data_IF_732246433556
#
_entry.id   IF_732246433556
#
_cell.length_a   1.000
_cell.length_b   1.000
_cell.length_c   1.000
_cell.angle_alpha   90.00
_cell.angle_beta   90.00
_cell.angle_gamma   90.00
#
_symmetry.space_group_name_H-M   'P 1'
#
loop_
_entity.id
_entity.type
_entity.pdbx_description
1 polymer ?
#
# COMPACT_ATOMS: atom_id res chain seq x y z
N UNK A 1 -0.76 -3.46 -10.91
CA UNK A 1 -1.14 -2.56 -10.04
C UNK A 1 -2.92 -1.91 -10.31
N UNK A 2 -4.03 -2.48 -10.33
CA UNK A 2 -5.41 -2.36 -10.54
C UNK A 2 -5.35 -1.99 -9.20
N UNK A 3 -4.98 -2.72 -8.19
CA UNK A 3 -4.86 -2.27 -7.05
C UNK A 3 -4.83 -0.72 -6.04
N UNK A 4 -3.85 -0.05 -6.97
CA UNK A 4 -3.44 1.27 -6.43
C UNK A 4 -4.45 2.27 -6.56
N UNK A 5 -4.75 2.35 -8.45
CA UNK A 5 -5.75 3.38 -8.57
C UNK A 5 -7.11 2.78 -7.77
N UNK A 6 -7.39 1.40 -6.99
CA UNK A 6 -8.47 1.37 -6.88
C UNK A 6 -8.44 1.58 -5.73
N UNK A 7 -7.54 1.76 -4.58
CA UNK A 7 -6.93 2.48 -3.59
C UNK A 7 -7.03 3.46 -3.01
N UNK A 8 -6.40 4.48 -4.47
CA UNK A 8 -6.88 5.82 -4.52
C UNK A 8 -8.16 6.83 -4.41
N UNK A 9 -8.92 5.65 -5.41
CA UNK A 9 -10.48 5.90 -5.52
C UNK A 9 -11.36 5.50 -5.31
N UNK A 10 -11.63 4.72 -4.69
CA UNK A 10 -12.44 3.41 -4.01
C UNK A 10 -12.17 3.36 -2.67
N UNK A 11 -11.34 2.91 -2.19
CA UNK A 11 -10.76 2.43 -1.15
C UNK A 11 -11.56 3.14 0.32
N UNK A 12 -11.90 2.65 0.97
CA UNK A 12 -12.40 3.49 2.34
C UNK A 12 -11.30 3.10 3.37
N UNK A 13 -10.65 3.78 4.33
CA UNK A 13 -10.00 3.39 5.49
C UNK A 13 -10.52 3.88 6.68
N UNK A 14 -10.41 3.41 8.05
CA UNK A 14 -10.72 3.28 9.38
C UNK A 14 -9.94 4.84 9.35
N UNK A 15 -10.84 5.72 10.12
CA UNK A 15 -10.52 6.63 11.02
C UNK A 15 -10.38 6.64 12.55
N UNK A 16 -9.16 7.14 12.79
CA UNK A 16 -9.44 6.63 14.67
C UNK A 16 -9.40 8.02 14.81
N UNK A 17 -10.21 7.79 16.21
CA UNK A 17 -10.21 9.32 17.62
C UNK A 17 -8.80 9.44 17.86
N UNK A 18 -8.25 10.72 17.55
CA UNK A 18 -7.09 10.90 18.28
C UNK A 18 -7.43 11.85 19.71
N UNK A 19 -6.18 11.31 20.30
CA UNK A 19 -6.31 11.66 21.94
C UNK A 19 -6.85 13.38 21.84
N UNK A 20 -5.74 13.60 21.41
CA UNK A 20 -5.70 15.57 21.33
C UNK A 20 -6.84 15.90 20.23
N UNK A 21 -7.93 15.23 20.36
CA UNK A 21 -9.27 15.57 19.38
C UNK A 21 -9.97 16.25 20.60
N UNK A 22 -11.10 17.10 20.20
CA UNK A 22 -12.54 17.08 20.86
C UNK A 22 -13.27 15.82 20.68
N UNK A 23 -13.16 15.32 19.94
CA UNK A 23 -14.37 13.72 20.05
C UNK A 23 -13.84 12.83 20.37
N UNK A 24 -12.63 12.89 21.15
CA UNK A 24 -11.36 12.13 21.86
C UNK A 24 -11.60 12.16 23.02
N UNK A 25 -11.56 14.01 23.35
CA UNK A 25 -11.86 14.20 24.62
C UNK A 25 -13.04 13.18 25.78
N UNK A 26 -14.41 13.43 24.52
CA UNK A 26 -15.59 12.99 24.76
C UNK A 26 -15.60 12.15 24.76
N UNK A 27 -14.95 10.70 23.88
CA UNK A 27 -14.87 9.70 24.26
C UNK A 27 -14.45 9.09 25.23
N UNK A 28 -12.94 9.51 25.84
CA UNK A 28 -12.40 9.42 26.85
C UNK A 28 -12.98 9.63 27.90
N UNK A 29 -13.66 10.63 27.80
CA UNK A 29 -14.31 11.34 29.21
C UNK A 29 -15.83 10.35 29.46
N UNK A 30 -16.54 9.82 27.95
CA UNK A 30 -17.24 8.72 28.29
C UNK A 30 -17.16 7.08 28.87
N UNK A 31 -15.63 6.59 27.96
CA UNK A 31 -15.17 5.80 29.09
C UNK A 31 -14.49 5.36 30.14
N UNK A 32 -14.13 6.64 30.82
CA UNK A 32 -13.70 6.98 32.40
C UNK A 32 -15.01 7.61 33.64
N UNK A 33 -15.87 7.89 32.47
CA UNK A 33 -17.44 8.34 33.11
C UNK A 33 -16.85 9.70 33.79
N UNK A 34 -16.29 10.45 33.63
CA UNK A 34 -15.61 11.81 33.71
C UNK A 34 -15.88 13.13 32.78
N UNK A 35 -16.36 14.06 33.28
CA UNK A 35 -16.40 15.09 32.51
C UNK A 35 -15.55 15.34 31.39
N UNK A 36 -15.42 15.45 30.21
CA UNK A 36 -15.00 15.62 28.82
C UNK A 36 -13.94 16.72 29.07
N UNK A 37 -12.53 15.93 29.13
CA UNK A 37 -10.94 17.39 29.20
C UNK A 37 -11.74 18.45 28.16
N UNK A 38 -11.09 19.89 28.78
CA UNK A 38 -11.28 20.99 27.90
C UNK A 38 -10.28 22.00 27.49
N UNK A 39 -9.08 21.02 27.47
CA UNK A 39 -7.59 21.22 27.23
C UNK A 39 -7.56 21.58 25.54
N UNK A 40 -6.76 22.97 25.52
CA UNK A 40 -6.97 22.87 23.54
C UNK A 40 -6.40 21.82 23.08
N UNK A 41 -6.85 21.66 21.84
CA UNK A 41 -6.62 20.29 20.74
C UNK A 41 -6.04 21.01 19.83
N UNK A 42 -4.65 20.20 19.57
CA UNK A 42 -3.67 20.65 18.27
C UNK A 42 -4.03 19.24 16.88
N UNK A 43 -4.65 18.28 17.32
CA UNK A 43 -4.46 17.30 16.35
C UNK A 43 -3.04 16.53 16.45
N UNK A 44 -2.25 16.52 17.35
CA UNK A 44 -1.29 15.70 17.09
C UNK A 44 -1.25 14.67 17.83
N UNK A 45 -0.93 13.54 16.51
CA UNK A 45 -0.62 12.35 16.78
C UNK A 45 0.25 11.96 17.77
N UNK A 46 1.42 12.92 18.68
CA UNK A 46 2.25 12.13 19.32
C UNK A 46 1.44 12.08 20.39
N UNK A 47 0.62 12.45 20.62
CA UNK A 47 -0.51 11.78 22.00
C UNK A 47 -1.25 11.22 21.24
N UNK A 48 -0.78 10.38 20.47
CA UNK A 48 -2.21 8.85 20.51
C UNK A 48 -3.26 9.13 19.86
N UNK A 49 -3.84 7.55 20.54
CA UNK A 49 -5.19 7.38 20.36
C UNK A 49 -6.31 7.40 21.13
N UNK A 50 -7.64 7.39 20.88
CA UNK A 50 -8.58 6.67 22.02
C UNK A 50 -8.51 5.51 22.44
N UNK A 51 -7.98 4.68 23.20
CA UNK A 51 -8.06 2.69 23.41
C UNK A 51 -9.12 2.42 23.97
N UNK A 52 -9.32 1.41 23.20
CA UNK A 52 -10.17 0.22 24.24
C UNK A 52 -9.68 0.00 25.55
N UNK A 53 -9.96 -0.32 26.78
CA UNK A 53 -9.49 -0.57 28.08
C UNK A 53 -10.23 -2.13 28.47
N UNK A 54 -9.17 -2.82 29.04
CA UNK A 54 -10.08 -4.10 30.27
C UNK A 54 -9.43 -3.35 31.10
N UNK A 55 -10.51 -3.31 32.04
CA UNK A 55 -10.97 -3.23 33.51
C UNK A 55 -10.29 -4.48 34.33
N UNK A 56 -9.26 -4.30 35.29
CA UNK A 56 -9.09 -5.27 36.44
C UNK A 56 -9.71 -4.55 37.89
N UNK A 57 -11.14 -5.87 38.40
CA UNK A 57 -11.92 -5.65 38.85
C UNK A 57 -11.48 -6.30 39.85
N UNK A 58 -10.93 -5.38 41.49
CA UNK A 58 -9.95 -5.48 42.57
C UNK A 58 -11.41 -5.29 43.82
N UNK A 59 -11.41 -5.59 44.51
CA UNK A 59 -12.39 -6.19 46.04
C UNK A 59 -12.31 -4.31 45.81
N UNK A 60 -11.93 -3.43 46.09
CA UNK A 60 -10.98 -2.24 46.61
C UNK A 60 -11.79 -1.23 45.71
N UNK A 61 -12.16 -1.69 44.25
CA UNK A 61 -12.77 -0.90 43.27
C UNK A 61 -14.55 -1.12 43.77
N UNK A 62 -14.75 -2.13 44.82
CA UNK A 62 -16.19 -1.88 44.59
C UNK A 62 -16.64 -1.93 46.11
N UNK A 63 -15.41 -1.74 47.11
CA UNK A 63 -16.26 -1.59 48.17
C UNK A 63 -16.00 0.19 48.98
N UNK A 64 -14.98 0.88 47.72
CA UNK A 64 -14.59 2.69 47.79
C UNK A 64 -15.41 3.01 46.91
N UNK A 65 -16.21 2.42 45.89
CA UNK A 65 -17.14 2.99 45.03
C UNK A 65 -18.69 3.75 45.51
N UNK A 66 -18.37 5.10 45.96
CA UNK A 66 -19.59 5.56 46.61
C UNK A 66 -20.84 5.83 45.23
N UNK A 67 -20.69 5.85 44.30
CA UNK A 67 -21.76 5.46 42.94
C UNK A 67 -22.51 4.52 42.97
N UNK A 68 -21.77 2.92 43.46
CA UNK A 68 -22.41 1.87 43.83
C UNK A 68 -23.82 2.29 44.72
N UNK A 69 -23.87 3.15 45.88
CA UNK A 69 -24.64 3.23 46.49
C UNK A 69 -25.98 4.28 46.10
N UNK A 70 -25.30 5.41 45.53
CA UNK A 70 -26.03 6.10 44.48
C UNK A 70 -27.13 5.50 43.26
N UNK A 71 -26.47 4.51 42.57
CA UNK A 71 -27.30 3.65 41.60
C UNK A 71 -28.32 3.16 42.09
N UNK A 72 -27.98 2.42 43.36
CA UNK A 72 -28.73 1.74 43.72
C UNK A 72 -29.80 2.02 44.76
N UNK A 73 -29.79 3.17 45.64
CA UNK A 73 -30.41 3.87 45.58
C UNK A 73 -31.67 4.57 44.82
N UNK A 74 -31.21 5.02 43.91
CA UNK A 74 -31.99 5.88 42.59
C UNK A 74 -32.95 4.76 41.72
N UNK A 75 -32.22 3.36 41.68
CA UNK A 75 -32.62 2.39 40.94
C UNK A 75 -34.11 1.59 42.22
N UNK A 76 -33.86 1.72 43.46
CA UNK A 76 -35.10 1.30 44.71
C UNK A 76 -35.85 2.10 44.71
N UNK A 77 -36.03 3.36 44.49
CA UNK A 77 -37.13 4.01 43.69
C UNK A 77 -38.36 3.38 43.03
N UNK A 78 -37.48 2.64 41.47
CA UNK A 78 -38.59 2.24 40.86
C UNK A 78 -38.69 0.60 41.40
N UNK A 79 -37.81 0.18 41.89
CA UNK A 79 -37.74 -1.57 42.10
C UNK A 79 -39.19 -1.67 43.55
N UNK A 80 -38.97 -0.81 44.08
CA UNK A 80 -39.99 -0.98 45.41
C UNK A 80 -41.38 -0.60 45.29
N UNK A 81 -41.84 0.01 44.25
CA UNK A 81 -43.05 0.18 43.89
C UNK A 81 -43.70 -0.91 42.75
N UNK A 82 -42.53 -1.66 41.99
CA UNK A 82 -43.15 -2.69 41.36
C UNK A 82 -43.00 -4.03 42.17
N UNK A 83 -41.97 -4.42 43.04
CA UNK A 83 -42.42 -5.12 44.70
C UNK A 83 -43.64 -5.23 44.87
N UNK A 84 -44.27 -3.68 45.25
CA UNK A 84 -45.54 -4.09 46.15
C UNK A 84 -46.55 -4.35 45.60
N UNK A 85 -46.61 -3.66 44.01
CA UNK A 85 -47.62 -4.51 43.24
C UNK A 85 -47.63 -5.84 42.96
N UNK A 86 -46.24 -6.50 42.57
CA UNK A 86 -46.12 -8.39 42.69
C UNK A 86 -46.93 -8.76 43.89
N UNK A 87 -46.58 -8.46 44.94
CA UNK A 87 -46.50 -8.60 46.75
C UNK A 87 -48.56 -8.73 46.36
N UNK A 88 -48.69 -7.86 46.28
CA UNK A 88 -50.45 -7.23 46.40
C UNK A 88 -50.92 -8.13 45.16
N UNK A 89 -50.62 -8.40 43.92
CA UNK A 89 -51.33 -9.18 43.10
C UNK A 89 -51.18 -10.71 43.40
N UNK A 90 -49.99 -11.38 44.55
CA UNK A 90 -49.74 -12.65 44.57
C UNK A 90 -50.17 -13.14 45.94
N UNK A 91 -50.98 -11.83 46.80
CA UNK A 91 -51.07 -12.49 48.58
C UNK A 91 -49.74 -12.61 49.06
N UNK A 92 -48.63 -12.16 48.70
CA UNK A 92 -47.60 -12.80 49.24
C UNK A 92 -46.56 -11.72 49.91
N UNK A 93 -45.40 -11.61 50.54
CA UNK A 93 -44.97 -10.58 51.23
C UNK A 93 -43.15 -10.97 50.65
N UNK A 94 -42.63 -11.17 49.59
CA UNK A 94 -41.64 -11.59 49.60
C UNK A 94 -40.24 -10.29 49.57
N UNK A 95 -38.97 -10.37 49.92
CA UNK A 95 -38.37 -9.64 50.01
C UNK A 95 -37.67 -9.92 48.64
N UNK A 96 -37.11 -8.74 47.94
CA UNK A 96 -36.20 -8.43 46.94
C UNK A 96 -35.48 -10.17 46.29
N UNK A 97 -34.73 -10.64 47.54
CA UNK A 97 -33.92 -12.04 47.15
C UNK A 97 -34.97 -13.04 46.96
N UNK A 98 -36.04 -13.27 47.19
CA UNK A 98 -37.14 -13.94 47.53
C UNK A 98 -38.40 -14.14 46.05
N UNK A 99 -37.57 -13.20 45.13
CA UNK A 99 -38.78 -13.19 44.00
C UNK A 99 -37.94 -14.08 43.15
N UNK A 100 -38.97 -14.83 42.68
CA UNK A 100 -38.31 -15.99 41.72
C UNK A 100 -37.97 -15.11 39.95
N UNK A 101 -37.08 -16.15 39.83
CA UNK A 101 -36.60 -15.65 38.45
C UNK A 101 -37.58 -16.11 37.23
N UNK A 102 -38.02 -17.09 37.01
CA UNK A 102 -39.57 -17.65 36.17
C UNK A 102 -40.48 -17.45 37.05
N UNK A 103 -41.68 -16.80 36.55
CA UNK A 103 -43.03 -16.52 36.83
C UNK A 103 -43.78 -18.01 36.77
N UNK A 104 -43.70 -18.41 38.53
CA UNK A 104 -45.13 -19.72 38.02
C UNK A 104 -46.01 -19.83 36.89
N UNK A 105 -46.34 -20.76 36.28
CA UNK A 105 -47.30 -21.01 35.20
C UNK A 105 -48.90 -20.60 35.78
N UNK A 106 -48.53 -20.79 36.83
CA UNK A 106 -49.99 -20.67 37.85
C UNK A 106 -50.53 -19.38 37.76
N UNK A 107 -49.75 -18.34 37.53
CA UNK A 107 -49.77 -16.60 37.77
C UNK A 107 -50.64 -16.15 37.09
N UNK A 108 -51.23 -15.44 37.23
CA UNK A 108 -51.90 -14.30 36.65
C UNK A 108 -51.27 -13.30 35.51
N UNK A 109 -51.68 -13.22 34.40
CA UNK A 109 -50.56 -12.60 33.33
C UNK A 109 -50.07 -10.96 33.98
N UNK A 110 -51.13 -10.00 34.60
CA UNK A 110 -50.45 -9.39 35.28
C UNK A 110 -49.99 -9.28 36.63
N UNK A 111 -49.63 -10.08 37.01
CA UNK A 111 -48.19 -10.57 38.48
C UNK A 111 -47.01 -11.37 36.72
N UNK A 112 -47.39 -11.80 35.91
CA UNK A 112 -45.90 -12.09 35.09
C UNK A 112 -44.96 -11.31 34.37
N UNK A 113 -46.43 -9.59 34.07
CA UNK A 113 -45.85 -8.81 33.53
C UNK A 113 -45.10 -8.15 34.50
N UNK A 114 -45.49 -8.27 36.04
CA UNK A 114 -44.96 -7.19 36.95
C UNK A 114 -43.50 -7.88 37.22
N UNK A 115 -43.38 -9.12 37.41
CA UNK A 115 -42.23 -9.86 37.48
C UNK A 115 -40.98 -9.51 36.87
N UNK A 116 -41.43 -9.82 35.31
CA UNK A 116 -41.00 -9.50 33.96
C UNK A 116 -40.31 -7.78 34.27
N UNK A 117 -40.99 -6.76 34.81
CA UNK A 117 -41.06 -5.76 34.46
C UNK A 117 -39.42 -5.39 35.82
N UNK A 118 -40.17 -5.88 37.00
CA UNK A 118 -39.07 -6.09 38.25
C UNK A 118 -37.83 -6.45 38.20
N UNK A 119 -37.58 -7.42 37.19
CA UNK A 119 -36.42 -8.30 36.65
C UNK A 119 -35.48 -7.64 35.66
N UNK A 120 -36.09 -6.90 34.45
CA UNK A 120 -35.61 -6.05 33.89
C UNK A 120 -35.44 -4.96 34.63
N UNK A 121 -35.94 -4.26 35.40
CA UNK A 121 -35.29 -2.86 36.33
C UNK A 121 -34.26 -3.25 36.83
N UNK A 122 -34.23 -4.62 37.74
CA UNK A 122 -33.05 -5.29 38.79
C UNK A 122 -31.87 -6.27 38.06
N UNK A 123 -31.77 -6.08 36.38
CA UNK A 123 -30.85 -6.52 35.41
C UNK A 123 -30.50 -5.08 34.94
N UNK A 124 -31.20 -4.10 34.72
CA UNK A 124 -30.60 -2.71 34.29
C UNK A 124 -29.61 -2.27 35.51
N UNK A 125 -30.39 -2.14 36.76
CA UNK A 125 -29.87 -1.78 38.20
C UNK A 125 -28.21 -2.24 37.98
N UNK A 126 -28.36 -4.01 38.21
CA UNK A 126 -26.70 -4.80 37.72
C UNK A 126 -25.89 -4.16 36.75
N UNK A 127 -26.45 -4.07 35.50
CA UNK A 127 -25.25 -3.54 34.87
C UNK A 127 -25.00 -1.90 34.54
N UNK A 128 -25.66 -1.35 35.40
CA UNK A 128 -25.40 0.02 35.88
C UNK A 128 -24.37 -0.07 37.06
N UNK A 129 -24.49 -0.68 38.23
CA UNK A 129 -23.26 -1.13 38.55
C UNK A 129 -22.09 -1.34 38.42
N UNK A 130 -22.00 -2.43 37.57
CA UNK A 130 -20.79 -3.32 37.11
C UNK A 130 -20.11 -2.59 36.03
N UNK A 131 -21.05 -1.35 35.31
CA UNK A 131 -20.12 -0.46 34.32
C UNK A 131 -19.45 0.78 35.56
N UNK A 132 -19.85 1.23 36.65
CA UNK A 132 -19.21 1.83 37.90
C UNK A 132 -18.16 1.51 37.87
N UNK A 133 -17.87 -0.17 38.15
CA UNK A 133 -17.23 -0.86 38.81
C UNK A 133 -16.13 -0.48 37.50
N UNK A 134 -16.42 -0.94 36.40
CA UNK A 134 -15.42 -1.09 35.39
C UNK A 134 -15.21 0.10 34.63
N UNK A 135 -15.79 1.68 34.71
CA UNK A 135 -15.02 2.51 34.77
C UNK A 135 -13.99 3.21 35.77
N UNK A 136 -14.20 2.57 37.06
CA UNK A 136 -12.96 3.20 38.37
C UNK A 136 -12.42 2.14 38.65
N UNK A 137 -12.02 0.78 37.76
CA UNK A 137 -11.19 -0.18 38.20
C UNK A 137 -9.92 0.48 37.50
N UNK A 138 -8.45 -0.25 37.99
CA UNK A 138 -7.50 0.07 37.25
C UNK A 138 -7.22 -0.90 35.83
N UNK A 139 -7.21 0.17 34.57
CA UNK A 139 -7.66 -0.42 32.97
C UNK A 139 -6.30 -0.77 32.59
N UNK A 140 -6.36 -1.69 31.44
CA UNK A 140 -5.07 -1.49 30.56
C UNK A 140 -5.48 -1.38 29.45
N UNK A 141 -4.56 -0.72 28.57
CA UNK A 141 -5.05 0.22 27.49
C UNK A 141 -4.65 -1.29 26.35
N UNK A 142 -5.52 -1.12 25.97
CA UNK A 142 -5.57 -2.20 24.39
C UNK A 142 -4.79 -1.42 23.07
N UNK A 143 -3.64 -1.14 23.05
CA UNK A 143 -3.15 -0.37 22.23
C UNK A 143 -3.31 -0.95 20.51
N UNK A 144 -3.50 -2.27 20.49
CA UNK A 144 -4.06 -2.92 19.07
C UNK A 144 -5.82 -2.32 18.62
N UNK A 145 -6.32 -1.61 19.41
CA UNK A 145 -7.82 -1.48 19.35
C UNK A 145 -8.47 0.12 19.81
N UNK A 146 -7.42 0.87 18.72
CA UNK A 146 -7.93 2.05 18.85
C UNK A 146 -9.86 2.84 18.37
N UNK A 147 -10.42 3.49 19.29
CA UNK A 147 -12.08 4.05 18.63
C UNK A 147 -11.95 4.47 17.45
N UNK A 148 -12.58 3.76 16.61
CA UNK A 148 -13.14 4.43 14.87
C UNK A 148 -14.06 5.95 15.51
N UNK A 149 -13.91 6.66 14.49
CA UNK A 149 -14.40 8.08 13.91
C UNK A 149 -15.06 7.95 12.88
N UNK A 150 -16.31 6.99 13.21
CA UNK A 150 -17.40 7.29 12.25
C UNK A 150 -17.97 8.29 11.16
N UNK A 151 -18.03 9.51 11.59
CA UNK A 151 -18.30 10.85 11.11
C UNK A 151 -17.21 11.14 9.95
N UNK A 152 -16.05 10.62 10.12
CA UNK A 152 -14.83 10.95 8.86
C UNK A 152 -14.44 9.47 8.00
N UNK A 153 -14.75 10.04 6.69
CA UNK A 153 -14.35 8.99 6.05
C UNK A 153 -12.76 8.76 5.53
N UNK A 154 -11.62 8.31 5.41
CA UNK A 154 -10.15 8.46 5.05
C UNK A 154 -10.55 7.45 3.58
N UNK A 155 -10.23 8.48 2.72
CA UNK A 155 -10.18 7.61 1.44
C UNK A 155 -8.71 7.81 0.98
N UNK A 156 -7.37 7.99 1.12
CA UNK A 156 -6.23 8.47 0.80
C UNK A 156 -5.89 9.79 1.77
N UNK A 157 -4.46 9.23 2.20
CA UNK A 157 -3.53 10.12 3.32
C UNK A 157 -2.48 9.97 3.84
N UNK A 158 -1.70 10.90 4.24
CA UNK A 158 -0.02 11.16 4.16
C UNK A 158 0.23 10.00 4.70
N UNK A 159 -0.54 8.87 5.29
CA UNK A 159 -0.05 7.39 6.18
C UNK A 159 -0.38 6.61 4.92
N UNK A 160 -0.42 6.61 3.29
CA UNK A 160 -0.18 5.71 2.62
C UNK A 160 1.38 5.30 1.87
N UNK A 161 1.95 4.68 3.12
CA UNK A 161 3.49 3.72 2.93
C UNK A 161 3.27 3.16 2.10
N UNK A 162 3.03 3.13 0.71
CA UNK A 162 3.26 2.15 -0.41
C UNK A 162 5.12 2.62 -1.01
N UNK A 163 5.61 1.95 -0.04
CA UNK A 163 7.00 1.13 -0.15
C UNK A 163 6.75 -0.42 -0.81
N UNK A 164 6.76 -0.35 -1.64
CA UNK A 164 6.68 -2.09 -1.66
C UNK A 164 8.64 -2.61 -1.62
N UNK A 165 9.95 -1.24 -1.20
CA UNK A 165 10.58 -1.61 0.08
C UNK A 165 11.97 0.01 -0.04
N UNK A 166 11.84 0.69 1.23
CA UNK A 166 12.63 1.88 1.09
C UNK A 166 14.04 1.06 1.78
N UNK A 167 13.82 -0.26 2.13
CA UNK A 167 15.03 -0.95 2.84
C UNK A 167 15.59 -1.14 1.84
N UNK A 168 17.11 -0.59 1.37
CA UNK A 168 18.32 -2.05 1.14
C UNK A 168 17.88 -3.13 1.80
N UNK A 169 17.29 -4.23 1.03
CA UNK A 169 17.95 -5.80 1.56
C UNK A 169 19.48 -5.78 1.49
N UNK A 170 20.71 -5.06 2.84
CA UNK A 170 21.52 -5.95 3.00
C UNK A 170 21.13 -7.55 3.15
N UNK A 171 22.01 -8.27 2.46
CA UNK A 171 21.93 -9.43 2.50
C UNK A 171 22.28 -9.96 4.03
N UNK A 172 21.62 -10.84 4.61
CA UNK A 172 22.06 -11.09 5.80
C UNK A 172 22.63 -12.66 5.82
N UNK A 173 23.59 -13.40 6.33
CA UNK A 173 23.99 -14.79 6.52
C UNK A 173 22.80 -15.24 7.45
N UNK A 174 23.09 -16.78 7.60
CA UNK A 174 22.44 -17.75 8.19
C UNK A 174 22.91 -17.26 9.88
N UNK A 175 23.74 -16.40 10.22
CA UNK A 175 24.19 -16.14 11.31
C UNK A 175 23.75 -14.58 11.94
N UNK A 176 22.80 -14.01 11.16
CA UNK A 176 22.14 -12.56 11.72
C UNK A 176 23.28 -11.36 11.49
N UNK A 177 24.34 -11.73 10.64
CA UNK A 177 25.39 -10.75 10.14
C UNK A 177 25.11 -9.88 8.76
N UNK A 178 25.28 -8.79 9.31
CA UNK A 178 25.14 -7.14 7.61
C UNK A 178 26.24 -7.77 6.21
N UNK A 179 25.85 -8.46 5.43
CA UNK A 179 26.34 -8.85 4.45
C UNK A 179 27.37 -6.87 3.77
N UNK A 180 28.60 -6.63 4.30
CA UNK A 180 29.00 -5.70 3.82
C UNK A 180 29.55 -6.37 2.26
N UNK A 181 28.98 -5.02 1.39
CA UNK A 181 29.12 -5.12 0.22
C UNK A 181 30.44 -4.75 -0.38
N UNK A 182 31.73 -4.47 0.70
CA UNK A 182 32.38 -4.09 0.92
C UNK A 182 33.20 -5.03 0.31
N UNK A 183 33.41 -6.19 1.37
CA UNK A 183 34.62 -7.82 0.74
C UNK A 183 34.31 -8.25 -0.18
N UNK A 184 33.01 -8.00 -1.11
CA UNK A 184 33.19 -9.03 -2.28
C UNK A 184 33.77 -7.96 -3.62
N UNK A 185 34.89 -6.43 -2.83
CA UNK A 185 35.27 -6.15 -4.04
C UNK A 185 36.91 -6.46 -4.01
N UNK A 186 37.06 -6.74 -2.48
CA UNK A 186 38.30 -7.20 -1.76
C UNK A 186 38.81 -8.80 -2.29
N UNK A 187 37.73 -9.67 -2.37
CA UNK A 187 38.18 -11.12 -2.98
C UNK A 187 37.79 -12.07 -1.73
N UNK A 188 37.71 -11.65 -0.58
CA UNK A 188 38.15 -12.46 0.24
C UNK A 188 37.30 -13.80 0.75
N UNK A 189 35.73 -13.78 0.32
CA UNK A 189 35.13 -15.09 0.00
C UNK A 189 34.82 -15.27 -1.68
N UNK A 190 34.66 -16.34 -1.53
CA UNK A 190 34.31 -17.27 -2.60
C UNK A 190 32.29 -17.29 -2.11
N UNK A 191 31.29 -16.76 -3.30
CA UNK A 191 29.75 -17.30 -2.68
C UNK A 191 29.65 -18.83 -2.65
N UNK A 192 29.19 -19.10 -1.32
CA UNK A 192 28.51 -20.15 -1.91
C UNK A 192 27.03 -20.17 -2.60
N UNK A 193 27.22 -21.31 -3.82
CA UNK A 193 26.15 -21.12 -4.33
C UNK A 193 25.36 -22.18 -4.10
N UNK A 194 23.54 -22.31 -3.57
CA UNK A 194 22.78 -22.83 -3.66
C UNK A 194 20.94 -22.09 -4.27
N UNK A 195 21.13 -20.87 -3.88
CA UNK A 195 20.11 -20.32 -4.53
C UNK A 195 20.58 -19.27 -6.26
N UNK A 196 21.08 -18.64 -5.84
CA UNK A 196 21.43 -17.29 -7.10
C UNK A 196 21.42 -18.43 -8.44
N UNK A 197 22.19 -19.28 -8.63
CA UNK A 197 22.17 -20.54 -9.33
C UNK A 197 20.85 -21.04 -10.29
N UNK A 198 19.87 -21.22 -9.34
CA UNK A 198 18.92 -21.89 -9.95
C UNK A 198 18.01 -20.46 -10.35
N UNK A 199 17.76 -19.23 -9.81
CA UNK A 199 17.52 -18.22 -10.34
C UNK A 199 17.91 -17.70 -11.72
N UNK A 200 19.14 -17.68 -12.06
CA UNK A 200 19.94 -17.43 -13.06
C UNK A 200 20.03 -18.44 -14.12
N UNK A 201 19.80 -19.55 -13.94
CA UNK A 201 19.26 -20.68 -14.75
C UNK A 201 18.37 -20.64 -14.95
N UNK A 202 17.19 -20.38 -14.51
CA UNK A 202 15.89 -20.04 -15.13
C UNK A 202 15.43 -18.89 -15.97
N UNK A 203 16.28 -18.16 -15.33
CA UNK A 203 15.99 -16.84 -16.36
C UNK A 203 16.58 -17.06 -17.70
N UNK A 204 17.64 -17.73 -17.59
CA UNK A 204 18.58 -18.06 -18.86
C UNK A 204 17.59 -18.99 -19.66
N UNK A 205 17.32 -20.27 -19.20
CA UNK A 205 16.29 -20.78 -19.98
C UNK A 205 14.94 -20.35 -20.75
N UNK A 206 14.66 -19.42 -19.62
CA UNK A 206 12.99 -18.62 -20.25
C UNK A 206 13.81 -17.49 -21.26
N UNK A 207 15.02 -17.40 -21.19
CA UNK A 207 15.12 -15.91 -22.52
C UNK A 207 16.07 -17.12 -23.32
N UNK A 208 16.18 -18.34 -23.51
CA UNK A 208 16.47 -19.09 -24.17
C UNK A 208 15.26 -19.90 -25.73
N UNK A 209 13.84 -19.58 -24.56
CA UNK A 209 12.76 -20.20 -25.36
C UNK A 209 12.24 -18.77 -25.73
N UNK A 210 11.64 -17.86 -25.26
CA UNK A 210 11.49 -16.40 -25.16
C UNK A 210 11.84 -15.18 -26.28
N UNK A 211 13.54 -16.01 -26.12
CA UNK A 211 14.06 -14.38 -26.10
C UNK A 211 13.94 -12.92 -25.60
N UNK A 212 14.61 -11.50 -26.30
CA UNK A 212 14.65 -10.44 -25.89
C UNK A 212 13.36 -9.82 -26.72
N UNK A 213 12.38 -9.08 -26.96
CA UNK A 213 11.47 -8.20 -27.49
C UNK A 213 11.59 -6.91 -27.23
N UNK A 214 12.67 -6.29 -28.46
CA UNK A 214 12.85 -4.84 -28.62
C UNK A 214 11.10 -3.80 -28.88
N UNK A 215 11.30 -2.79 -28.39
CA UNK A 215 10.00 -1.74 -27.89
C UNK A 215 9.40 -1.42 -29.80
N UNK A 216 9.81 -1.88 -31.04
CA UNK A 216 9.50 -1.96 -32.58
C UNK A 216 9.23 -3.69 -32.74
N UNK A 217 8.56 -4.11 -32.76
CA UNK A 217 7.76 -5.18 -33.73
C UNK A 217 8.47 -6.06 -34.23
N UNK A 218 9.40 -5.48 -35.10
CA UNK A 218 10.33 -6.31 -36.21
C UNK A 218 11.90 -6.59 -35.19
N UNK A 219 12.29 -6.25 -34.20
CA UNK A 219 13.40 -6.25 -34.30
C UNK A 219 12.99 -7.48 -32.86
N UNK A 220 12.83 -8.55 -32.58
CA UNK A 220 13.32 -9.33 -31.17
C UNK A 220 14.44 -10.38 -31.54
N UNK A 221 15.25 -10.31 -30.84
CA UNK A 221 16.28 -10.73 -30.33
C UNK A 221 16.49 -12.43 -29.90
N UNK A 222 16.18 -13.21 -31.15
CA UNK A 222 16.36 -14.80 -31.21
C UNK A 222 17.74 -15.41 -30.95
N UNK A 223 17.96 -15.69 -29.68
CA UNK A 223 19.61 -15.99 -29.92
C UNK A 223 19.74 -17.46 -30.67
N UNK A 224 20.74 -17.43 -30.85
CA UNK A 224 21.14 -18.76 -31.96
C UNK A 224 21.59 -19.96 -30.80
N UNK A 225 22.58 -19.24 -29.94
CA UNK A 225 23.29 -19.98 -28.81
C UNK A 225 22.97 -18.63 -27.50
N UNK A 226 22.65 -19.69 -26.16
CA UNK A 226 22.90 -18.96 -25.43
C UNK A 226 24.14 -20.25 -24.28
N UNK A 227 24.88 -19.46 -24.02
CA UNK A 227 25.82 -20.34 -23.20
C UNK A 227 26.84 -19.40 -21.84
N UNK A 228 26.69 -20.37 -20.25
CA UNK A 228 27.19 -19.41 -19.55
C UNK A 228 28.55 -18.82 -19.69
N UNK A 229 28.98 -17.93 -19.31
CA UNK A 229 30.09 -16.74 -19.23
C UNK A 229 30.55 -16.62 -17.71
N UNK A 230 31.89 -17.24 -17.60
CA UNK A 230 32.56 -16.94 -16.16
C UNK A 230 32.95 -15.86 -16.06
N UNK A 231 31.88 -14.75 -15.68
CA UNK A 231 32.12 -13.16 -15.47
C UNK A 231 31.67 -12.69 -14.31
N UNK A 232 31.98 -11.28 -13.95
CA UNK A 232 31.66 -11.11 -12.66
C UNK A 232 30.52 -10.47 -12.79
N UNK A 233 29.58 -10.14 -13.50
CA UNK A 233 28.52 -9.31 -13.63
C UNK A 233 28.08 -10.35 -15.01
N UNK A 234 28.88 -10.58 -16.10
CA UNK A 234 27.98 -11.37 -17.24
C UNK A 234 27.91 -12.98 -16.80
N UNK A 235 27.05 -12.77 -16.72
CA UNK A 235 26.43 -14.29 -16.45
C UNK A 235 25.99 -15.55 -17.62
N UNK A 236 26.28 -15.00 -18.71
CA UNK A 236 26.23 -15.50 -20.27
C UNK A 236 26.33 -14.97 -21.44
N UNK A 237 26.87 -15.60 -22.47
CA UNK A 237 27.08 -15.14 -24.08
C UNK A 237 26.18 -15.58 -24.78
N UNK A 238 25.37 -14.45 -25.48
CA UNK A 238 24.29 -14.82 -26.55
C UNK A 238 24.71 -14.45 -27.46
N UNK A 239 24.75 -15.38 -28.23
CA UNK A 239 24.35 -14.76 -30.19
C UNK A 239 23.33 -14.68 -30.77
N UNK A 240 23.15 -14.02 -31.59
CA UNK A 240 22.04 -13.15 -32.31
C UNK A 240 22.37 -13.01 -33.38
N UNK A 241 21.29 -12.78 -34.48
CA UNK A 241 21.55 -12.02 -35.60
C UNK A 241 20.77 -10.66 -35.69
N UNK A 242 21.56 -9.46 -35.81
CA UNK A 242 20.91 -8.34 -36.57
C UNK A 242 20.98 -8.20 -37.75
N UNK A 243 20.30 -8.16 -38.33
CA UNK A 243 19.92 -8.58 -39.50
C UNK A 243 20.93 -9.34 -40.33
N UNK A 244 21.88 -9.31 -41.26
CA UNK A 244 22.96 -10.43 -42.17
C UNK A 244 24.22 -10.55 -41.17
N UNK A 245 23.99 -9.83 -39.78
CA UNK A 245 25.17 -9.91 -39.26
C UNK A 245 25.33 -10.65 -38.09
N UNK A 246 25.90 -11.56 -37.23
CA UNK A 246 26.15 -12.50 -36.27
C UNK A 246 26.78 -11.33 -35.34
N UNK A 247 26.42 -11.21 -34.30
CA UNK A 247 26.73 -10.89 -33.07
C UNK A 247 26.48 -11.32 -32.14
N UNK A 248 27.16 -10.57 -31.00
CA UNK A 248 27.28 -11.01 -29.44
C UNK A 248 26.44 -10.12 -28.44
N UNK A 249 25.87 -10.47 -27.49
CA UNK A 249 25.29 -9.72 -26.43
C UNK A 249 25.64 -10.71 -25.21
N UNK A 250 26.29 -9.39 -24.49
CA UNK A 250 26.55 -9.91 -22.86
C UNK A 250 25.16 -10.27 -22.11
N UNK A 251 24.91 -11.05 -21.61
CA UNK A 251 23.68 -11.04 -20.55
C UNK A 251 23.92 -10.77 -19.13
N UNK A 252 23.22 -10.07 -18.42
CA UNK A 252 23.83 -9.24 -17.29
C UNK A 252 22.10 -9.72 -16.65
N UNK A 253 22.06 -10.33 -15.57
CA UNK A 253 21.14 -10.59 -14.41
C UNK A 253 21.16 -10.02 -13.05
N UNK A 254 20.25 -9.12 -13.14
CA UNK A 254 19.75 -8.40 -11.83
C UNK A 254 19.75 -9.45 -10.64
N UNK A 255 19.57 -8.59 -9.76
CA UNK A 255 19.15 -9.41 -8.31
C UNK A 255 17.45 -9.86 -8.34
N UNK A 256 17.11 -11.04 -7.74
CA UNK A 256 15.91 -11.01 -7.84
C UNK A 256 14.94 -10.21 -7.30
N UNK A 257 15.60 -9.67 -5.97
CA UNK A 257 14.95 -8.85 -4.97
C UNK A 257 15.34 -7.74 -5.03
N UNK A 258 15.37 -6.91 -5.81
CA UNK A 258 16.06 -5.44 -5.90
C UNK A 258 15.90 -4.57 -7.74
N UNK A 259 16.19 -3.50 -7.52
CA UNK A 259 16.63 -2.75 -8.49
C UNK A 259 18.28 -2.69 -8.82
N UNK A 260 18.48 -2.48 -10.07
CA UNK A 260 19.52 -2.08 -11.15
C UNK A 260 19.98 -0.94 -10.85
N UNK A 261 21.24 -0.26 -10.39
CA UNK A 261 21.56 0.46 -10.51
C UNK A 261 22.67 1.17 -11.79
N UNK A 262 22.79 2.18 -11.66
CA UNK A 262 23.78 3.13 -12.83
C UNK A 262 24.92 2.65 -12.65
N UNK A 263 25.51 2.17 -11.54
CA UNK A 263 27.03 1.59 -11.25
C UNK A 263 26.87 0.27 -11.70
N UNK A 264 25.83 -0.11 -11.59
CA UNK A 264 25.91 -1.77 -11.97
C UNK A 264 25.76 -2.06 -13.00
N UNK A 265 25.02 -1.39 -14.24
CA UNK A 265 24.97 -1.31 -15.15
C UNK A 265 26.39 -0.75 -16.15
N UNK A 266 27.38 0.54 -15.39
CA UNK A 266 28.68 0.46 -15.59
C UNK A 266 29.35 -0.42 -15.56
N UNK A 267 29.69 -1.38 -14.47
CA UNK A 267 30.16 -2.09 -14.13
C UNK A 267 30.00 -3.05 -15.34
N UNK A 268 28.99 -3.99 -15.75
CA UNK A 268 28.57 -4.57 -16.51
C UNK A 268 28.80 -4.71 -17.39
N UNK A 269 29.03 -3.26 -17.94
CA UNK A 269 28.94 -2.69 -19.38
C UNK A 269 30.48 -2.92 -19.95
N UNK A 270 31.22 -2.20 -18.71
CA UNK A 270 32.87 -2.32 -18.99
C UNK A 270 33.36 -3.47 -18.80
N UNK A 271 32.40 -5.31 -18.16
CA UNK A 271 33.07 -6.37 -18.59
C UNK A 271 32.84 -6.59 -19.55
N UNK A 272 31.69 -6.54 -20.09
CA UNK A 272 31.10 -6.94 -21.97
C UNK A 272 31.95 -6.35 -22.62
N UNK A 273 32.62 -5.10 -22.80
CA UNK A 273 33.39 -4.48 -23.29
C UNK A 273 35.20 -4.72 -23.80
N UNK A 274 35.58 -5.51 -22.22
CA UNK A 274 36.43 -6.00 -22.27
C UNK A 274 36.52 -7.39 -22.50
N UNK A 275 35.21 -8.25 -22.54
CA UNK A 275 35.32 -9.02 -23.47
C UNK A 275 35.00 -9.53 -24.48
N UNK A 276 34.68 -8.73 -25.08
CA UNK A 276 34.45 -8.09 -26.32
C UNK A 276 33.11 -8.44 -27.21
N UNK A 277 32.11 -8.48 -26.29
CA UNK A 277 30.70 -7.84 -27.08
C UNK A 277 30.42 -7.14 -27.49
N UNK A 278 29.06 -7.20 -28.54
CA UNK A 278 28.75 -6.33 -28.98
C UNK A 278 27.71 -5.42 -28.53
N UNK A 279 27.12 -6.30 -27.80
CA UNK A 279 25.77 -5.07 -26.77
C UNK A 279 25.72 -5.96 -25.39
N UNK A 280 25.27 -5.40 -24.83
CA UNK A 280 24.89 -5.80 -23.20
C UNK A 280 23.49 -5.69 -23.05
N UNK A 281 22.94 -7.01 -22.68
CA UNK A 281 21.22 -7.13 -22.21
C UNK A 281 21.23 -7.39 -20.60
N UNK A 282 20.54 -6.42 -20.02
CA UNK A 282 20.78 -6.18 -19.02
C UNK A 282 19.20 -6.58 -18.55
N UNK A 283 19.34 -7.88 -17.74
CA UNK A 283 17.59 -7.81 -17.56
C UNK A 283 17.34 -7.91 -16.04
N UNK A 284 16.44 -7.60 -15.65
CA UNK A 284 15.88 -7.19 -13.87
C UNK A 284 14.34 -6.59 -13.97
N UNK A 285 13.76 -7.03 -12.62
CA UNK A 285 12.84 -7.17 -12.31
C UNK A 285 12.37 -5.34 -12.21
N UNK A 286 13.36 -4.67 -11.65
CA UNK A 286 13.22 -2.87 -11.71
C UNK A 286 14.76 -2.61 -12.04
N UNK A 287 14.50 -1.27 -12.43
CA UNK A 287 15.83 -0.61 -12.80
C UNK A 287 15.68 0.91 -12.13
N UNK A 288 16.86 1.63 -11.16
CA UNK A 288 16.78 2.99 -10.37
C UNK A 288 16.84 3.98 -11.58
N UNK A 289 16.23 4.94 -11.19
CA UNK A 289 16.25 6.35 -12.07
C UNK A 289 17.30 6.66 -12.55
N UNK A 290 18.50 6.65 -12.54
CA UNK A 290 19.58 7.20 -12.75
C UNK A 290 20.07 5.98 -13.81
N UNK A 291 19.45 5.06 -14.01
CA UNK A 291 20.12 3.85 -15.62
C UNK A 291 18.59 3.82 -16.12
N UNK A 292 17.79 4.55 -16.23
CA UNK A 292 16.67 4.51 -17.08
C UNK A 292 17.06 5.52 -18.19
N UNK A 293 18.10 6.47 -18.22
CA UNK A 293 18.62 6.95 -19.40
C UNK A 293 20.15 6.58 -19.94
N UNK A 294 20.64 5.48 -19.29
CA UNK A 294 21.69 4.21 -19.98
C UNK A 294 21.54 3.67 -20.49
N UNK A 295 21.54 3.70 -22.10
CA UNK A 295 21.74 3.34 -23.13
C UNK A 295 22.94 2.90 -23.46
N UNK A 296 23.95 3.29 -23.43
CA UNK A 296 25.23 3.34 -23.81
C UNK A 296 26.79 3.40 -23.37
N UNK A 297 27.48 2.45 -22.96
CA UNK A 297 28.81 2.81 -22.54
C UNK A 297 30.06 2.61 -23.49
N UNK A 298 30.62 3.71 -24.33
CA UNK A 298 31.22 3.81 -25.47
C UNK A 298 31.05 3.11 -26.51
N UNK A 299 31.67 1.83 -27.28
CA UNK A 299 30.97 1.67 -28.21
C UNK A 299 29.90 0.32 -27.72
N UNK A 300 29.77 -0.11 -26.82
CA UNK A 300 28.54 -1.11 -26.00
C UNK A 300 27.47 -0.75 -26.08
N UNK A 301 26.01 -0.89 -26.83
CA UNK A 301 24.94 -0.86 -26.68
C UNK A 301 24.84 -1.79 -25.27
N UNK A 302 23.33 -0.85 -24.59
CA UNK A 302 22.90 -1.46 -23.62
C UNK A 302 21.41 -1.35 -23.17
N UNK A 303 21.39 -3.07 -23.71
CA UNK A 303 19.42 -2.96 -23.58
C UNK A 303 18.88 -3.37 -22.39
N UNK A 304 17.69 -2.51 -21.93
CA UNK A 304 17.37 -3.25 -20.47
C UNK A 304 16.09 -3.76 -21.22
N UNK A 305 16.33 -5.36 -20.37
CA UNK A 305 14.73 -6.51 -19.97
C UNK A 305 14.44 -6.06 -19.37
N UNK A 306 12.86 -5.54 -18.88
CA UNK A 306 12.52 -6.00 -18.00
C UNK A 306 11.84 -7.19 -17.65
N UNK A 307 12.20 -7.75 -16.06
CA UNK A 307 11.65 -9.62 -16.30
C UNK A 307 10.14 -8.93 -15.75
N UNK A 308 8.54 -10.37 -16.16
CA UNK A 308 7.60 -10.02 -15.67
C UNK A 308 7.84 -11.04 -14.29
N UNK A 309 7.30 -10.02 -12.96
CA UNK A 309 6.93 -10.86 -11.43
C UNK A 309 6.53 -12.28 -11.89
N UNK A 310 5.80 -12.33 -12.52
CA UNK A 310 5.27 -14.17 -12.95
C UNK A 310 6.48 -14.84 -12.76
N UNK A 311 7.48 -14.49 -13.02
CA UNK A 311 8.92 -15.54 -13.32
C UNK A 311 8.85 -16.03 -12.06
N UNK A 312 8.77 -15.26 -10.75
CA UNK A 312 8.98 -15.78 -9.09
C UNK A 312 8.12 -17.37 -9.03
N UNK A 313 6.96 -17.30 -10.26
CA UNK A 313 5.99 -18.24 -9.90
C UNK A 313 6.29 -19.86 -10.65
N UNK A 314 7.36 -19.85 -11.18
CA UNK A 314 7.87 -20.66 -12.73
C UNK A 314 7.60 -22.07 -12.44
N UNK A 315 8.05 -22.43 -11.08
CA UNK A 315 7.81 -23.56 -10.88
C UNK A 315 5.87 -24.18 -11.04
N UNK A 316 5.34 -23.73 -10.91
CA UNK A 316 3.89 -23.92 -10.90
C UNK A 316 3.31 -23.70 -12.21
N UNK A 317 3.79 -22.84 -13.12
CA UNK A 317 2.83 -22.54 -13.91
C UNK A 317 3.95 -23.28 -15.39
N UNK A 318 2.97 -24.31 -15.82
CA UNK A 318 3.57 -25.23 -17.28
C UNK A 318 3.94 -24.28 -18.29
N UNK A 319 4.66 -23.80 -18.70
CA UNK A 319 5.13 -22.93 -20.19
C UNK A 319 4.14 -23.51 -21.19
N UNK A 320 2.89 -22.64 -21.12
CA UNK A 320 1.59 -22.83 -22.04
C UNK A 320 2.73 -21.22 -22.75
N UNK A 321 3.27 -21.91 -23.91
CA UNK A 321 4.02 -20.14 -24.75
C UNK A 321 3.23 -19.33 -25.23
N UNK A 322 2.40 -18.70 -23.92
CA UNK A 322 1.72 -17.48 -24.48
C UNK A 322 1.52 -16.52 -23.43
N UNK A 323 2.58 -15.94 -23.21
CA UNK A 323 2.90 -14.86 -22.58
C UNK A 323 4.72 -14.53 -22.78
N UNK A 324 4.71 -13.71 -22.90
CA UNK A 324 6.40 -13.34 -23.42
C UNK A 324 6.89 -12.87 -22.18
N UNK A 325 8.21 -13.15 -21.34
CA UNK A 325 8.25 -13.16 -20.12
C UNK A 325 9.40 -12.04 -19.78
N UNK A 326 10.32 -11.58 -21.18
CA UNK A 326 11.14 -10.30 -21.18
C UNK A 326 10.58 -9.16 -21.91
N UNK A 327 9.87 -8.04 -21.59
CA UNK A 327 9.37 -7.24 -22.57
C UNK A 327 10.46 -5.76 -22.63
N UNK A 328 10.93 -5.13 -23.46
CA UNK A 328 11.60 -4.05 -23.26
C UNK A 328 10.20 -2.73 -23.94
N UNK A 329 9.49 -2.43 -22.58
CA UNK A 329 8.65 -1.25 -22.39
C UNK A 329 9.47 0.27 -23.46
N UNK A 330 8.77 0.28 -23.99
CA UNK A 330 8.59 2.24 -24.62
C UNK A 330 9.10 3.64 -23.54
N UNK A 331 9.42 3.97 -23.72
CA UNK A 331 9.63 5.31 -22.88
C UNK A 331 7.98 5.91 -22.57
N UNK A 332 7.61 6.86 -21.85
CA UNK A 332 6.20 7.51 -22.21
C UNK A 332 6.41 8.47 -22.66
N UNK A 333 5.62 9.25 -24.20
CA UNK A 333 5.73 10.28 -24.64
C UNK A 333 4.64 11.57 -24.71
N UNK A 334 5.79 12.47 -23.99
CA UNK A 334 5.13 13.59 -23.57
C UNK A 334 6.11 14.88 -24.28
N UNK A 335 5.19 15.84 -24.30
CA UNK A 335 5.37 17.10 -24.90
C UNK A 335 5.73 18.51 -23.56
N UNK A 336 6.76 19.03 -23.50
CA UNK A 336 7.03 20.14 -22.27
C UNK A 336 6.81 21.51 -22.64
N UNK A 337 5.72 22.47 -22.22
CA UNK A 337 4.98 23.54 -22.60
C UNK A 337 5.55 24.52 -21.59
N UNK A 338 6.35 25.26 -21.96
CA UNK A 338 6.87 26.60 -21.14
C UNK A 338 5.92 27.71 -21.83
N UNK A 339 5.57 27.85 -20.48
CA UNK A 339 3.64 29.16 -20.55
C UNK A 339 4.89 30.55 -20.94
N UNK A 340 4.16 31.86 -21.14
CA UNK A 340 5.13 33.19 -20.55
C UNK A 340 5.28 33.65 -19.48
N UNK A 341 4.56 33.35 -18.30
CA UNK A 341 4.93 33.57 -17.00
C UNK A 341 5.99 32.67 -16.36
N UNK A 342 6.90 32.16 -17.39
CA UNK A 342 8.00 30.95 -16.63
C UNK A 342 7.89 29.54 -15.66
N UNK A 343 6.42 29.68 -15.82
CA UNK A 343 6.04 28.29 -15.47
C UNK A 343 6.41 26.75 -16.53
N UNK A 344 6.17 26.00 -16.31
CA UNK A 344 5.86 24.49 -17.27
C UNK A 344 4.50 23.90 -17.11
N UNK A 345 4.45 23.52 -18.44
CA UNK A 345 3.25 22.49 -18.20
C UNK A 345 3.74 21.37 -18.98
N UNK A 346 3.17 20.09 -18.76
CA UNK A 346 3.75 18.87 -19.55
C UNK A 346 2.19 17.84 -19.69
N UNK A 347 2.16 18.25 -21.34
CA UNK A 347 1.38 16.91 -21.74
C UNK A 347 1.75 15.34 -22.17
N UNK A 348 0.60 15.02 -21.40
CA UNK A 348 1.11 13.11 -22.06
C UNK A 348 0.64 12.93 -23.45
N UNK A 349 1.14 12.28 -24.58
CA UNK A 349 0.68 12.07 -25.66
C UNK A 349 0.04 10.55 -25.92
N UNK A 350 0.90 9.34 -24.82
CA UNK A 350 0.74 8.41 -24.92
C UNK A 350 1.92 7.86 -23.29
N UNK A 351 1.76 6.41 -24.40
CA UNK A 351 2.70 5.37 -23.86
C UNK A 351 2.04 3.89 -24.38
N UNK A 352 3.42 3.43 -24.89
CA UNK A 352 3.46 2.15 -25.88
C UNK A 352 3.22 1.17 -24.72
N UNK A 353 2.07 -0.01 -24.91
CA UNK A 353 1.75 -0.80 -24.28
C UNK A 353 1.79 -1.69 -25.09
N UNK A 354 2.72 -3.37 -24.10
CA UNK A 354 2.70 -4.24 -24.86
C UNK A 354 1.49 -5.39 -24.56
N UNK A 355 0.72 -6.38 -25.21
CA UNK A 355 -0.49 -6.77 -25.05
C UNK A 355 0.37 -8.61 -24.77
N UNK A 356 0.69 -9.26 -23.43
CA UNK A 356 1.54 -10.33 -23.54
C UNK A 356 0.93 -11.50 -24.07
N UNK A 357 -0.70 -11.90 -23.96
CA UNK A 357 -1.70 -12.80 -25.13
C UNK A 357 -1.05 -12.50 -26.13
N UNK A 358 -1.16 -11.31 -27.04
CA UNK A 358 -1.20 -11.35 -28.15
C UNK A 358 0.52 -11.23 -28.94
N UNK A 359 1.45 -10.52 -28.26
CA UNK A 359 2.27 -10.25 -28.82
C UNK A 359 2.61 -8.71 -29.19
N UNK A 360 1.74 -8.44 -29.25
CA UNK A 360 1.66 -6.51 -30.01
C UNK A 360 2.32 -5.65 -29.28
N UNK A 361 2.92 -4.96 -29.46
CA UNK A 361 3.13 -3.30 -29.48
C UNK A 361 2.14 -2.56 -30.02
N UNK A 362 1.07 -1.96 -29.23
CA UNK A 362 0.25 -0.50 -29.68
C UNK A 362 0.82 0.27 -29.02
N UNK A 363 1.18 1.17 -29.67
CA UNK A 363 1.52 2.94 -29.03
C UNK A 363 0.22 3.61 -28.62
N UNK A 364 -0.35 3.75 -27.31
CA UNK A 364 -1.46 4.03 -26.89
C UNK A 364 -1.22 5.43 -26.63
N UNK A 365 -2.55 6.04 -27.07
CA UNK A 365 -2.64 7.42 -27.35
C UNK A 365 -3.19 7.53 -25.24
N UNK A 366 -3.59 8.74 -25.03
CA UNK A 366 -3.84 9.19 -23.79
C UNK A 366 -4.85 8.30 -22.72
N UNK A 367 -5.82 7.84 -23.82
CA UNK A 367 -7.13 6.82 -22.96
C UNK A 367 -6.35 5.11 -22.98
N UNK A 368 -5.44 4.93 -22.88
CA UNK A 368 -4.88 3.71 -22.96
C UNK A 368 -4.11 3.63 -21.09
N UNK A 369 -4.28 5.35 -20.54
CA UNK A 369 -3.47 5.69 -19.70
C UNK A 369 -4.42 5.48 -18.43
N UNK A 370 -4.10 4.91 -17.86
CA UNK A 370 -5.53 4.78 -16.19
C UNK A 370 -4.91 6.36 -15.47
N UNK A 371 -4.04 6.30 -14.95
CA UNK A 371 -3.57 7.08 -14.41
C UNK A 371 -2.14 7.66 -14.13
N UNK A 372 -1.93 9.43 -14.45
CA UNK A 372 -0.17 9.45 -14.44
C UNK A 372 0.21 10.53 -13.55
N UNK A 373 1.40 10.88 -13.05
CA UNK A 373 1.64 11.41 -11.95
C UNK A 373 2.98 12.55 -12.64
N UNK A 374 3.32 13.51 -11.59
CA UNK A 374 3.91 14.55 -11.73
C UNK A 374 5.14 14.70 -10.43
N UNK A 375 6.07 14.38 -10.39
CA UNK A 375 7.18 14.96 -9.42
C UNK A 375 7.83 16.54 -9.56
N UNK A 376 7.38 17.31 -9.73
CA UNK A 376 7.82 18.63 -10.90
C UNK A 376 8.95 19.45 -10.09
N UNK A 377 10.12 18.47 -9.15
CA UNK A 377 11.00 18.90 -8.70
C UNK A 377 11.78 17.88 -7.79
N UNK A 378 12.51 16.79 -8.98
CA UNK A 378 12.81 15.62 -8.78
C UNK A 378 14.07 15.78 -8.45
N UNK A 379 14.69 15.37 -6.77
CA UNK A 379 15.82 14.90 -6.65
C UNK A 379 16.56 14.27 -6.75
N UNK A 380 16.24 12.68 -8.23
CA UNK A 380 16.60 11.38 -8.35
C UNK A 380 16.99 10.63 -7.05
N UNK A 381 15.95 10.79 -5.78
CA UNK A 381 16.37 9.95 -4.35
C UNK A 381 15.15 9.21 -4.71
N UNK A 382 13.85 10.10 -4.80
CA UNK A 382 12.35 9.69 -4.18
C UNK A 382 11.55 10.57 -5.01
N UNK A 383 10.69 9.53 -5.96
CA UNK A 383 9.51 10.14 -6.68
C UNK A 383 8.15 10.88 -5.42
N UNK A 384 7.89 11.89 -5.43
CA UNK A 384 7.13 12.71 -4.89
C UNK A 384 5.53 12.47 -5.78
N UNK A 385 4.53 12.32 -5.31
CA UNK A 385 3.66 12.53 -6.07
C UNK A 385 3.12 14.10 -5.91
N UNK A 386 3.61 14.91 -7.19
CA UNK A 386 2.80 16.10 -6.42
C UNK A 386 1.91 16.64 -7.15
N UNK A 387 1.63 16.29 -8.22
CA UNK A 387 0.60 16.47 -9.29
C UNK A 387 0.11 14.81 -9.88
N UNK A 388 -1.44 14.25 -10.15
CA UNK A 388 -1.76 13.64 -9.93
C UNK A 388 -3.01 13.94 -11.01
N UNK A 389 -3.01 12.54 -12.14
CA UNK A 389 -4.24 12.96 -13.04
C UNK A 389 -4.71 11.48 -13.55
N UNK A 390 -6.30 11.88 -13.55
CA UNK A 390 -6.69 10.46 -14.08
C UNK A 390 -7.18 10.28 -15.23
N UNK A 391 -6.79 9.47 -16.19
CA UNK A 391 -7.53 9.75 -17.42
C UNK A 391 -8.17 8.55 -18.06
N UNK A 392 -8.40 7.42 -16.99
CA UNK A 392 -8.70 6.10 -17.30
C UNK A 392 -10.41 5.88 -17.43
N UNK A 393 -10.39 4.61 -18.58
CA UNK A 393 -11.47 4.48 -18.73
C UNK A 393 -12.89 3.83 -17.75
N UNK A 394 -13.88 3.90 -17.76
CA UNK A 394 -14.52 3.64 -16.75
C UNK A 394 -15.53 4.47 -15.63
N UNK A 395 -15.20 6.14 -15.85
CA UNK A 395 -15.76 7.10 -15.15
C UNK A 395 -14.61 6.90 -13.78
N UNK A 396 -13.92 7.19 -13.48
CA UNK A 396 -13.19 7.62 -12.16
C UNK A 396 -13.96 8.07 -11.46
N UNK A 397 -14.70 9.21 -11.82
CA UNK A 397 -15.44 10.42 -10.93
C UNK A 397 -16.71 9.79 -10.15
N UNK A 398 -17.48 8.47 -10.86
CA UNK A 398 -18.38 8.15 -10.18
C UNK A 398 -18.13 6.94 -9.30
N UNK A 399 -16.70 6.36 -9.13
CA UNK A 399 -16.31 5.51 -8.14
C UNK A 399 -15.70 6.77 -6.86
N UNK A 400 -14.87 7.57 -7.41
CA UNK A 400 -14.80 8.73 -6.40
C UNK A 400 -16.03 9.12 -5.31
N UNK A 401 -16.97 9.43 -6.14
CA UNK A 401 -18.28 10.35 -5.12
C UNK A 401 -18.89 9.31 -5.26
N UNK A 402 -19.25 8.05 -5.01
CA UNK A 402 -19.76 6.92 -4.26
C UNK A 402 -19.16 6.50 -3.26
N UNK A 403 -17.71 6.62 -2.95
CA UNK A 403 -16.98 6.29 -1.81
C UNK A 403 -17.06 7.68 -0.93
N UNK A 404 -16.75 8.97 -1.21
CA UNK A 404 -16.84 10.33 -0.73
C UNK A 404 -18.71 10.56 -0.06
N UNK A 405 -19.27 9.63 -0.83
CA UNK A 405 -20.91 10.18 -0.34
C UNK A 405 -20.72 11.71 -0.66
N UNK A 406 -20.61 12.47 -0.75
CA UNK A 406 -20.24 13.95 -1.10
C UNK A 406 -20.03 13.84 -2.92
N UNK A 407 -20.90 15.55 -3.10
CA UNK A 407 -20.76 15.93 -4.15
C UNK A 407 -18.71 16.64 -4.22
N UNK A 408 -18.94 16.26 -5.54
CA UNK A 408 -17.41 16.45 -5.93
C UNK A 408 -17.71 17.48 -6.98
N UNK A 409 -16.49 18.55 -6.37
CA UNK A 409 -16.70 19.77 -7.57
C UNK A 409 -16.51 19.46 -9.13
N UNK A 410 -16.55 19.60 -10.07
CA UNK A 410 -16.87 19.41 -11.31
C UNK A 410 -15.57 20.00 -11.89
N UNK A 411 -15.73 21.05 -11.76
CA UNK A 411 -14.23 21.92 -12.57
C UNK A 411 -13.06 21.49 -12.07
N UNK A 412 -13.11 21.37 -10.41
CA UNK A 412 -11.84 20.63 -9.85
C UNK A 412 -11.82 19.24 -10.47
N UNK A 413 -12.95 18.15 -10.52
CA UNK A 413 -12.77 16.98 -11.31
C UNK A 413 -12.02 16.96 -12.76
N UNK A 414 -12.34 18.13 -13.64
CA UNK A 414 -12.39 18.39 -15.18
C UNK A 414 -10.52 18.14 -15.08
N UNK A 415 -10.40 19.34 -14.45
CA UNK A 415 -8.63 19.49 -14.34
C UNK A 415 -7.56 18.66 -14.01
N UNK A 416 -8.68 17.18 -13.22
CA UNK A 416 -7.32 16.58 -12.68
C UNK A 416 -7.44 15.48 -14.16
N UNK A 417 -8.79 15.30 -14.73
CA UNK A 417 -9.05 14.33 -15.91
C UNK A 417 -8.70 14.93 -16.89
N UNK A 418 -6.97 15.08 -17.05
CA UNK A 418 -6.37 15.77 -18.06
C UNK A 418 -5.13 14.97 -18.60
N UNK A 419 -4.82 15.12 -20.05
CA UNK A 419 -3.50 14.93 -20.58
C UNK A 419 -2.46 16.23 -20.44
N UNK A 420 -3.54 16.98 -19.42
CA UNK A 420 -2.07 18.40 -19.83
C UNK A 420 -2.23 18.76 -18.28
N UNK A 421 -1.21 18.88 -17.45
CA UNK A 421 -0.89 19.42 -16.76
C UNK A 421 -1.39 20.80 -15.99
N UNK A 422 -1.46 20.71 -15.07
CA UNK A 422 -1.39 22.41 -14.18
C UNK A 422 -0.32 23.04 -14.31
N UNK A 423 -0.18 24.09 -14.62
CA UNK A 423 0.84 24.99 -14.50
C UNK A 423 1.91 24.98 -13.16
N UNK A 424 3.34 25.11 -13.51
CA UNK A 424 4.05 24.88 -12.11
C UNK A 424 5.10 25.68 -12.32
N UNK A 425 5.58 25.86 -11.27
CA UNK A 425 6.86 26.94 -11.08
C UNK A 425 7.98 25.95 -11.65
N UNK A 426 8.89 26.34 -12.01
CA UNK A 426 10.10 25.68 -12.54
C UNK A 426 11.09 25.02 -11.48
N UNK A 427 11.51 23.62 -11.76
CA UNK A 427 12.54 22.93 -10.91
C UNK A 427 13.44 23.69 -10.24
N UNK A 428 13.90 24.02 -8.74
CA UNK A 428 14.91 24.37 -8.45
C UNK A 428 15.93 22.78 -8.58
N UNK A 429 15.67 21.95 -8.87
CA UNK A 429 16.73 20.61 -9.46
C UNK A 429 16.54 20.81 -10.91
N UNK A 430 16.03 21.57 -11.04
CA UNK A 430 16.65 21.51 -12.80
C UNK A 430 15.43 20.49 -13.29
N UNK A 431 14.87 19.39 -12.73
CA UNK A 431 14.49 18.19 -13.55
C UNK A 431 12.59 17.95 -12.48
N UNK A 432 12.23 17.08 -13.41
CA UNK A 432 10.91 16.73 -13.35
C UNK A 432 10.84 15.15 -13.46
N UNK A 433 10.32 14.46 -12.63
CA UNK A 433 9.95 12.85 -13.06
C UNK A 433 8.52 12.95 -13.65
N UNK A 434 8.08 11.88 -14.52
CA UNK A 434 6.59 11.67 -14.80
C UNK A 434 6.57 10.25 -15.24
N UNK A 435 5.29 9.84 -13.81
CA UNK A 435 5.30 8.29 -14.11
C UNK A 435 3.85 8.06 -14.43
N UNK A 436 3.62 7.00 -15.52
CA UNK A 436 2.62 6.73 -16.14
C UNK A 436 1.91 5.20 -15.50
N UNK A 437 0.95 4.95 -15.53
CA UNK A 437 0.04 3.84 -15.32
C UNK A 437 -1.26 3.36 -15.54
N UNK A 438 -0.69 2.56 -16.78
CA UNK A 438 -1.85 1.73 -18.19
C UNK A 438 -2.85 0.95 -17.32
N UNK A 439 -3.66 0.71 -17.25
CA UNK A 439 -5.34 -0.08 -17.46
C UNK A 439 -4.85 -1.10 -16.61
N UNK A 440 -3.66 -2.11 -17.02
CA UNK A 440 -3.04 -3.64 -16.72
C UNK A 440 -2.51 -3.34 -15.25
N UNK A 441 -1.40 -2.04 -15.20
CA UNK A 441 -0.96 -2.15 -13.92
C UNK A 441 0.24 -1.73 -14.12
N UNK A 442 0.94 -1.86 -15.35
CA UNK A 442 2.20 -1.58 -15.50
C UNK A 442 2.57 -0.16 -15.49
N UNK A 443 3.75 0.35 -15.19
CA UNK A 443 4.37 1.86 -14.42
C UNK A 443 5.67 2.09 -14.94
N UNK A 444 5.24 3.03 -15.95
CA UNK A 444 6.89 3.27 -16.88
C UNK A 444 7.22 4.73 -16.35
N UNK A 445 8.08 5.66 -16.17
CA UNK A 445 8.78 6.85 -15.50
C UNK A 445 9.86 7.21 -16.33
N UNK A 446 9.76 8.38 -16.26
CA UNK A 446 11.10 8.60 -17.31
C UNK A 446 11.20 10.55 -16.70
N UNK A 447 12.67 10.89 -16.35
CA UNK A 447 12.70 11.73 -16.11
C UNK A 447 13.35 12.79 -17.46
N UNK A 448 12.97 14.26 -16.82
CA UNK A 448 13.03 15.31 -17.55
C UNK A 448 13.88 16.33 -17.50
N UNK A 449 14.71 17.03 -17.46
CA UNK A 449 16.06 18.32 -17.48
C UNK A 449 14.59 19.20 -18.20
N UNK A 450 14.32 20.26 -17.09
CA UNK A 450 13.72 21.41 -17.79
C UNK A 450 14.77 22.75 -16.95
N UNK A 451 15.27 23.24 -17.92
CA UNK A 451 16.20 24.33 -18.10
C UNK A 451 15.95 25.01 -18.38
#
# INVERSE_FOLDING_TARGET
MALARARIMGARYPYYLLADSRPGQIREGEVTRTPAKDTPTHGDIRHGFVYERVPHIMLSNIANNSEIDVIWDKAQEALEPLRTQLNAALGMTWQEWEIPREADKGWSDAAKKLQAQWWEARIKRQKEIDASIAARAESEYLYDKPYEDKAKVRVAGPFTVESLSPHRVLAVDQDDELVDILDAAEGKRIAEGRDTDDFAQMVLDNLKSAGVQQAHKEDRIAFTALTGWPGKFICAKGMFMEGDKDRSAGIFIGPEFGTISRLDLVTAAREAGDAGFDVLIACAFNFDAHSAEFDKLGAIRILKARMNPDLHMGSELKSTGAGNLFVVFGEPDIDIINTDDDEVQVKINGVDIFHPSTGEIESGGPDTIAVWFIDTDYNEESFFVRHAYFLGANDPYKALKTTLKAEIDREAWESLNSDISRPFDKPKSGRIAVKVINHLGDEVMKVFSVG
#
